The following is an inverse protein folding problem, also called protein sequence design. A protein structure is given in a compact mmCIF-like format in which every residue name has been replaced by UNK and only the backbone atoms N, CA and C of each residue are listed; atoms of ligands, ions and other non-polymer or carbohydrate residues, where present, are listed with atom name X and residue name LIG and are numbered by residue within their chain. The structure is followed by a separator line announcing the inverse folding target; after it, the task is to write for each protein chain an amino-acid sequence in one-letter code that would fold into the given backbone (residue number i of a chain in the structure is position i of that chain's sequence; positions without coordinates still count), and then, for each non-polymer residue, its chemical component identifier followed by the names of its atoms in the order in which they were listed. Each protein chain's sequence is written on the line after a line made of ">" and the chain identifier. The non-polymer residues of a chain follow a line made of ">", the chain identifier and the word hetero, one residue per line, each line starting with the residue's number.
data_IF_042525405008
#
_entry.id   IF_042525405008
#
_cell.length_a   1.000
_cell.length_b   1.000
_cell.length_c   1.000
_cell.angle_alpha   90.00
_cell.angle_beta   90.00
_cell.angle_gamma   90.00
#
_symmetry.space_group_name_H-M   'P 1'
#
loop_
_entity.id
_entity.type
_entity.pdbx_description
1 polymer ?
#
# COMPACT_ATOMS: atom_id res chain seq x y z
N UNK A 1 1.17 25.76 14.66
CA UNK A 1 0.25 25.19 14.30
C UNK A 1 -0.46 25.03 15.76
N UNK A 2 -2.00 25.23 16.20
CA UNK A 2 -2.44 25.15 17.07
C UNK A 2 -2.73 23.76 16.88
N UNK A 3 -2.47 22.58 17.84
CA UNK A 3 -3.03 21.25 17.64
C UNK A 3 -4.46 21.39 18.57
N UNK A 4 -5.08 21.15 17.69
CA UNK A 4 -6.52 20.59 17.96
C UNK A 4 -6.55 19.96 19.50
N UNK A 5 -7.10 19.86 20.34
CA UNK A 5 -6.85 18.90 21.38
C UNK A 5 -8.22 18.37 22.14
N UNK A 6 -9.56 19.47 21.81
CA UNK A 6 -10.53 18.88 21.94
C UNK A 6 -12.04 19.26 20.98
N UNK A 7 -12.47 18.03 20.74
CA UNK A 7 -13.76 18.50 19.84
C UNK A 7 -14.56 18.02 20.86
N UNK A 8 -15.58 19.26 21.02
CA UNK A 8 -17.16 19.18 20.89
C UNK A 8 -17.97 19.23 20.41
N UNK A 9 -18.98 17.69 20.49
CA UNK A 9 -20.38 17.91 19.70
C UNK A 9 -21.64 18.75 20.43
N UNK A 10 -22.48 18.88 19.63
CA UNK A 10 -23.51 19.45 20.01
C UNK A 10 -24.22 18.63 20.47
N UNK A 11 -25.37 18.27 21.31
CA UNK A 11 -25.94 16.98 22.21
C UNK A 11 -26.87 17.15 21.20
N UNK A 12 -27.56 17.66 19.95
CA UNK A 12 -28.18 17.26 18.81
C UNK A 12 -27.53 16.47 17.74
N UNK A 13 -26.36 16.42 17.58
CA UNK A 13 -25.42 15.50 16.61
C UNK A 13 -25.92 14.65 16.11
N UNK A 14 -26.77 13.96 14.57
CA UNK A 14 -27.35 12.53 14.40
C UNK A 14 -26.22 12.36 14.15
N UNK A 15 -24.97 12.85 13.26
CA UNK A 15 -24.00 12.69 12.33
C UNK A 15 -22.81 11.54 13.40
N UNK A 16 -22.27 12.13 14.27
CA UNK A 16 -21.02 12.05 14.55
C UNK A 16 -21.48 11.84 16.53
N UNK A 17 -20.61 11.08 16.92
CA UNK A 17 -20.44 10.88 18.33
C UNK A 17 -19.50 10.79 18.93
N UNK A 18 -18.84 10.75 19.77
CA UNK A 18 -17.25 10.46 20.38
C UNK A 18 -17.80 9.54 21.65
N UNK A 19 -16.69 8.49 21.39
CA UNK A 19 -16.85 7.36 22.30
C UNK A 19 -15.32 7.48 23.08
N UNK A 20 -14.54 7.50 24.34
CA UNK A 20 -13.48 7.56 24.59
C UNK A 20 -12.87 8.45 24.56
N UNK A 21 -13.15 9.41 24.29
CA UNK A 21 -12.41 10.81 23.61
C UNK A 21 -12.32 10.49 22.03
N UNK A 22 -12.57 9.56 21.37
CA UNK A 22 -12.54 9.53 19.70
C UNK A 22 -13.50 9.63 19.21
N UNK A 23 -13.20 10.10 17.70
CA UNK A 23 -14.47 10.39 17.12
C UNK A 23 -14.98 9.53 15.98
N UNK A 24 -15.90 9.33 15.85
CA UNK A 24 -16.63 8.13 15.57
C UNK A 24 -18.41 8.75 14.47
N UNK A 25 -18.37 8.25 13.23
CA UNK A 25 -19.89 8.17 12.94
C UNK A 25 -21.09 7.82 14.17
N UNK A 26 -22.42 8.35 13.67
CA UNK A 26 -23.29 8.21 15.20
C UNK A 26 -23.64 6.74 15.23
N UNK A 27 -23.46 5.77 14.23
CA UNK A 27 -24.08 4.31 14.15
C UNK A 27 -22.73 3.46 14.53
N UNK A 28 -21.50 4.27 14.93
CA UNK A 28 -20.37 3.67 15.30
C UNK A 28 -19.24 2.93 14.34
N UNK A 29 -20.04 2.54 12.91
CA UNK A 29 -19.32 1.71 12.23
C UNK A 29 -18.03 2.61 11.31
N UNK A 30 -18.09 4.02 11.64
CA UNK A 30 -16.91 4.50 10.84
C UNK A 30 -16.09 5.07 11.86
N UNK A 31 -14.90 4.95 11.84
CA UNK A 31 -13.55 5.55 12.79
C UNK A 31 -12.95 6.28 12.04
N UNK A 32 -13.07 7.49 12.46
CA UNK A 32 -13.10 9.23 12.04
C UNK A 32 -11.87 9.77 12.26
N UNK A 33 -11.42 9.94 13.78
CA UNK A 33 -10.05 10.46 13.85
C UNK A 33 -9.99 10.03 15.64
N UNK A 34 -8.43 9.74 15.58
CA UNK A 34 -8.22 9.34 17.15
C UNK A 34 -7.53 10.00 17.48
N UNK A 35 -8.04 10.83 18.91
CA UNK A 35 -7.66 11.75 19.59
C UNK A 35 -6.67 11.62 20.80
N UNK A 36 -6.99 10.16 21.12
CA UNK A 36 -6.44 9.65 22.74
C UNK A 36 -4.41 10.13 22.57
N UNK A 37 -3.89 10.14 23.53
CA UNK A 37 -2.54 10.36 23.93
C UNK A 37 -1.47 9.00 23.67
N UNK A 38 -2.63 8.17 24.01
CA UNK A 38 -1.55 5.96 23.90
C UNK A 38 -1.12 6.19 23.23
N UNK A 39 0.10 5.46 22.56
CA UNK A 39 0.79 4.62 21.49
C UNK A 39 0.25 3.25 21.13
N UNK A 40 -1.00 2.98 22.29
CA UNK A 40 -1.40 1.66 21.98
C UNK A 40 -2.78 2.28 21.97
N UNK A 41 -3.79 1.45 21.07
CA UNK A 41 -4.53 1.54 20.54
C UNK A 41 -5.69 0.45 20.03
N UNK A 42 -6.83 0.14 20.63
CA UNK A 42 -7.44 -0.87 20.17
C UNK A 42 -8.31 -0.51 19.23
N UNK A 43 -9.31 -0.32 18.24
CA UNK A 43 -9.92 0.03 17.33
C UNK A 43 -11.14 -0.94 17.92
N UNK A 44 -12.81 -0.02 18.47
CA UNK A 44 -13.74 -1.00 19.14
C UNK A 44 -14.01 -2.10 17.97
N UNK A 45 -14.68 -3.27 18.23
CA UNK A 45 -15.55 -3.84 17.63
C UNK A 45 -16.91 -3.35 17.54
N UNK A 46 -17.44 -3.47 16.37
CA UNK A 46 -18.27 -2.80 15.21
C UNK A 46 -17.82 -1.66 14.38
N UNK A 47 -16.53 -1.58 14.58
CA UNK A 47 -16.27 -0.58 13.47
C UNK A 47 -16.18 -1.33 12.47
N UNK A 48 -16.66 -1.09 11.37
CA UNK A 48 -16.17 -1.93 9.52
C UNK A 48 -15.65 -0.55 8.56
N UNK A 49 -15.09 0.75 9.31
CA UNK A 49 -14.33 1.67 8.32
C UNK A 49 -13.51 2.10 8.95
N UNK A 50 -11.84 2.20 8.78
CA UNK A 50 -11.02 3.61 9.35
C UNK A 50 -11.07 4.51 7.97
N UNK A 51 -11.47 5.82 8.28
CA UNK A 51 -11.64 6.64 7.28
C UNK A 51 -10.09 7.14 7.16
N UNK A 52 -9.70 7.96 6.01
CA UNK A 52 -8.60 8.67 5.56
C UNK A 52 -8.18 9.70 6.56
N UNK A 53 -6.89 9.47 7.01
CA UNK A 53 -6.29 9.92 8.20
C UNK A 53 -6.89 10.17 9.47
N UNK A 54 -7.47 8.66 10.03
CA UNK A 54 -8.10 8.44 11.33
C UNK A 54 -6.99 8.28 12.52
N UNK A 55 -5.87 8.20 12.31
CA UNK A 55 -4.64 8.11 13.11
C UNK A 55 -3.93 8.71 12.84
N UNK A 56 -3.53 9.97 13.12
CA UNK A 56 -2.60 10.94 12.74
C UNK A 56 -1.09 11.01 13.45
N UNK A 57 -1.01 9.92 14.69
CA UNK A 57 -0.48 10.15 15.64
C UNK A 57 0.95 8.60 15.15
N UNK A 58 1.73 8.71 15.90
CA UNK A 58 2.96 7.54 15.68
C UNK A 58 1.68 6.70 16.72
N UNK A 59 1.96 5.17 16.87
CA UNK A 59 1.64 4.03 17.41
C UNK A 59 2.83 3.18 17.83
N UNK A 60 2.27 2.66 18.82
CA UNK A 60 3.53 1.33 18.89
C UNK A 60 2.67 -0.10 18.80
N UNK A 61 1.43 0.05 18.78
CA UNK A 61 0.23 -0.81 19.05
C UNK A 61 -0.90 -0.83 18.04
N UNK A 62 -1.43 -1.22 17.12
CA UNK A 62 -2.66 -1.17 16.78
C UNK A 62 -3.26 -2.19 17.01
N UNK A 63 -4.45 -2.74 17.03
CA UNK A 63 -5.60 -3.59 16.62
C UNK A 63 -6.23 -3.22 16.03
N UNK A 64 -6.89 -4.34 15.37
CA UNK A 64 -7.95 -3.97 14.10
C UNK A 64 -9.09 -4.86 14.61
N UNK A 65 -10.48 -4.38 14.54
CA UNK A 65 -11.69 -5.67 14.91
C UNK A 65 -11.98 -6.12 13.75
N UNK A 66 -12.84 -7.76 14.36
CA UNK A 66 -12.76 -8.48 13.51
C UNK A 66 -14.57 -8.14 12.10
N UNK A 67 -14.76 -6.70 12.76
CA UNK A 67 -15.66 -6.28 11.81
C UNK A 67 -15.62 -5.43 10.74
N UNK A 68 -13.56 -4.87 10.76
CA UNK A 68 -13.37 -4.33 10.00
C UNK A 68 -13.42 -4.55 7.95
N UNK A 69 -13.86 -4.04 7.35
CA UNK A 69 -14.12 -4.20 6.02
C UNK A 69 -13.32 -3.22 5.19
N UNK A 70 -12.96 -2.00 5.49
CA UNK A 70 -12.76 -1.37 4.75
C UNK A 70 -11.15 0.17 5.89
N UNK A 71 -9.95 -0.33 4.92
CA UNK A 71 -8.96 0.32 5.24
C UNK A 71 -9.06 1.52 4.37
N UNK A 72 -9.24 2.50 4.65
CA UNK A 72 -9.52 4.00 3.41
C UNK A 72 -8.18 4.46 3.29
N UNK A 73 -7.48 4.96 2.29
CA UNK A 73 -6.43 5.90 2.02
C UNK A 73 -5.93 6.58 2.96
N UNK A 74 -4.55 6.49 3.29
CA UNK A 74 -4.01 7.56 3.91
C UNK A 74 -4.16 7.53 6.19
N UNK A 75 -5.23 6.45 5.89
CA UNK A 75 -5.95 6.33 6.89
C UNK A 75 -4.84 5.81 8.27
N UNK A 76 -3.45 5.63 8.22
CA UNK A 76 -2.55 4.40 8.99
C UNK A 76 -1.40 5.04 8.76
N UNK A 77 -1.45 6.05 7.95
CA UNK A 77 0.20 6.56 7.19
C UNK A 77 0.98 7.10 8.23
N UNK A 78 0.37 7.35 8.66
CA UNK A 78 1.13 8.10 10.42
C UNK A 78 2.22 7.33 11.39
N UNK A 79 1.48 5.90 11.22
CA UNK A 79 1.93 5.05 12.01
C UNK A 79 3.74 4.27 12.07
N UNK A 80 4.13 5.34 12.40
CA UNK A 80 6.06 5.01 12.62
C UNK A 80 6.32 3.93 13.66
N UNK A 81 5.65 3.51 14.43
CA UNK A 81 6.29 2.62 15.33
C UNK A 81 5.78 1.35 15.00
N UNK A 82 4.63 0.35 14.75
CA UNK A 82 4.16 -0.48 14.32
C UNK A 82 4.53 -1.03 13.22
N UNK A 83 5.20 -2.29 13.72
CA UNK A 83 6.78 -2.82 12.54
C UNK A 83 5.72 -4.06 11.74
N UNK A 84 4.54 -4.66 12.97
CA UNK A 84 3.79 -5.38 11.80
C UNK A 84 2.25 -5.45 12.49
N UNK A 85 1.30 -5.15 10.95
CA UNK A 85 0.16 -4.96 11.68
C UNK A 85 -0.66 -6.27 11.17
N UNK A 86 -1.83 -6.77 11.85
CA UNK A 86 -2.61 -8.13 11.50
C UNK A 86 -4.17 -7.23 10.48
N UNK A 87 -3.89 -7.73 9.73
CA UNK A 87 -5.14 -7.57 8.64
C UNK A 87 -5.89 -8.17 8.57
N UNK A 88 -7.54 -8.29 9.83
CA UNK A 88 -8.50 -8.87 9.52
C UNK A 88 -9.25 -9.68 8.64
N UNK A 89 -9.79 -10.86 9.11
CA UNK A 89 -10.12 -11.81 7.79
C UNK A 89 -11.37 -11.03 7.18
N UNK A 90 -12.46 -10.18 8.15
CA UNK A 90 -13.07 -9.35 7.39
C UNK A 90 -12.45 -8.50 6.28
N UNK A 91 -11.65 -8.31 6.13
CA UNK A 91 -11.30 -6.45 5.44
C UNK A 91 -11.28 -7.34 3.92
N UNK A 92 -12.15 -6.10 2.88
CA UNK A 92 -12.52 -6.64 1.69
C UNK A 92 -11.74 -5.66 0.50
N UNK A 93 -11.24 -4.30 1.11
CA UNK A 93 -11.17 -3.31 1.11
C UNK A 93 -10.12 -2.55 1.46
N UNK A 94 -8.76 -1.95 0.59
CA UNK A 94 -7.70 -1.25 1.37
C UNK A 94 -6.60 -0.62 0.32
N UNK A 95 -6.02 0.11 0.65
CA UNK A 95 -5.45 1.02 -0.63
C UNK A 95 -3.59 0.81 -0.10
N UNK A 96 -2.86 1.18 -1.17
CA UNK A 96 -1.80 1.11 -1.26
C UNK A 96 -1.09 1.91 -0.45
N UNK A 97 -1.47 3.14 -0.33
CA UNK A 97 -1.43 4.54 0.33
C UNK A 97 -1.55 4.48 1.83
N UNK A 98 -2.50 3.75 2.51
CA UNK A 98 -3.19 3.70 3.65
C UNK A 98 -1.84 3.34 5.07
N UNK A 99 -1.11 3.05 4.50
CA UNK A 99 -0.35 2.12 5.73
C UNK A 99 1.18 2.90 5.64
N UNK A 100 1.97 2.79 6.76
CA UNK A 100 3.10 3.75 7.20
C UNK A 100 3.95 3.16 6.43
N UNK A 101 5.09 3.31 5.86
CA UNK A 101 6.71 2.86 5.50
C UNK A 101 6.95 1.67 5.93
N UNK A 102 7.35 2.11 7.17
CA UNK A 102 7.83 0.62 8.23
C UNK A 102 6.72 -0.70 8.06
N UNK A 103 5.43 -0.33 7.74
CA UNK A 103 5.12 -1.65 8.89
C UNK A 103 4.69 -2.86 8.23
N UNK A 104 5.14 -3.62 8.25
CA UNK A 104 4.56 -5.23 7.45
C UNK A 104 3.39 -5.54 7.67
N UNK A 105 3.08 -5.80 6.75
CA UNK A 105 1.14 -6.66 6.72
C UNK A 105 1.27 -8.08 6.81
N UNK A 106 0.51 -8.50 7.74
CA UNK A 106 0.25 -10.10 7.39
C UNK A 106 -1.41 -10.14 7.41
N UNK A 107 -1.84 -10.88 6.35
CA UNK A 107 -3.16 -10.93 6.25
C UNK A 107 -3.53 -12.11 7.01
N UNK A 108 -5.12 -11.86 7.76
CA UNK A 108 -5.45 -13.26 8.05
C UNK A 108 -5.82 -14.52 7.41
N UNK A 109 -5.33 -15.49 7.88
CA UNK A 109 -5.55 -16.66 6.88
C UNK A 109 -6.69 -17.03 6.25
N UNK A 110 -7.82 -16.50 7.48
CA UNK A 110 -9.29 -17.01 6.75
C UNK A 110 -10.10 -15.63 5.81
N UNK A 111 -9.05 -14.52 5.30
CA UNK A 111 -9.41 -13.55 4.90
C UNK A 111 -9.80 -14.19 3.41
N UNK A 112 -10.70 -13.88 2.68
CA UNK A 112 -11.11 -14.21 1.26
C UNK A 112 -10.66 -13.47 0.20
N UNK A 113 -10.44 -12.03 0.32
CA UNK A 113 -10.15 -11.27 -0.65
C UNK A 113 -8.16 -11.13 -1.23
N UNK A 114 -8.01 -11.48 0.02
CA UNK A 114 -6.26 -11.23 0.14
C UNK A 114 -5.59 -12.27 0.48
N UNK A 115 -4.31 -12.26 0.40
CA UNK A 115 -2.92 -13.10 0.77
C UNK A 115 -2.26 -12.08 1.66
N UNK A 116 -1.41 -12.65 2.30
CA UNK A 116 0.49 -12.21 2.26
C UNK A 116 1.25 -12.88 2.23
N UNK A 117 2.72 -12.72 2.07
CA UNK A 117 3.56 -13.25 1.45
C UNK A 117 4.65 -12.57 2.55
N UNK A 118 5.41 -13.09 3.42
CA UNK A 118 6.52 -12.76 4.10
C UNK A 118 5.93 -11.57 4.72
N UNK A 119 5.35 -11.08 5.02
CA UNK A 119 4.41 -9.95 5.16
C UNK A 119 5.11 -8.54 4.76
N UNK A 120 5.75 -9.25 3.71
CA UNK A 120 5.71 -7.87 2.47
C UNK A 120 5.00 -7.83 1.17
N UNK A 121 4.59 -8.68 0.71
CA UNK A 121 3.47 -8.89 -0.16
C UNK A 121 2.22 -8.83 0.16
N UNK A 122 1.24 -8.10 -0.47
CA UNK A 122 -0.05 -8.50 -0.34
C UNK A 122 -0.32 -9.27 -1.98
N UNK A 123 -0.92 -10.14 -1.82
CA UNK A 123 -1.81 -10.47 -3.36
C UNK A 123 -3.55 -10.96 -3.08
N UNK A 124 -4.16 -11.22 -4.04
CA UNK A 124 -5.75 -11.07 -4.56
C UNK A 124 -5.55 -12.64 -3.63
N UNK A 125 -6.64 -12.97 -3.73
CA UNK A 125 -7.02 -14.51 -2.81
C UNK A 125 -5.96 -15.23 -3.49
N UNK A 126 -6.49 -15.39 -4.76
CA UNK A 126 -5.89 -16.12 -6.26
C UNK A 126 -4.46 -16.43 -6.09
N UNK A 127 -4.06 -15.07 -5.84
CA UNK A 127 -2.33 -15.12 -5.88
C UNK A 127 -1.74 -14.93 -7.15
N UNK A 128 -2.88 -13.88 -8.08
CA UNK A 128 -2.23 -14.21 -9.62
C UNK A 128 -2.26 -12.23 -9.51
N UNK A 129 -2.25 -11.13 -8.82
CA UNK A 129 -2.16 -10.60 -8.74
C UNK A 129 -1.60 -9.45 -7.49
N UNK A 130 -0.03 -8.93 -7.53
CA UNK A 130 0.44 -8.33 -6.48
C UNK A 130 -1.12 -6.66 -6.15
N UNK A 131 -1.03 -7.09 -4.78
CA UNK A 131 -2.01 -5.55 -4.63
C UNK A 131 -1.09 -4.20 -4.23
N UNK A 132 -0.69 -5.10 -3.24
CA UNK A 132 0.25 -3.81 -2.52
C UNK A 132 1.85 -4.31 -1.88
N UNK A 133 2.44 -3.68 -1.75
CA UNK A 133 4.12 -3.96 -0.87
C UNK A 133 4.21 -3.32 0.16
N UNK A 134 4.44 -3.86 1.25
CA UNK A 134 4.93 -3.15 2.55
C UNK A 134 6.34 -2.61 2.20
N UNK A 135 6.57 -0.87 2.02
CA UNK A 135 7.92 -0.32 2.22
C UNK A 135 9.00 -0.70 2.58
N UNK A 136 8.62 -1.56 3.64
CA UNK A 136 10.01 -1.83 4.05
C UNK A 136 10.99 -2.27 4.03
N UNK A 137 10.79 -3.43 2.55
CA UNK A 137 11.71 -4.15 2.47
C UNK A 137 12.71 -3.64 1.23
N UNK A 138 13.98 -4.59 1.18
CA UNK A 138 14.84 -3.85 0.57
C UNK A 138 14.97 -4.65 -0.78
N UNK A 139 14.40 -5.74 -0.81
CA UNK A 139 14.01 -7.09 -2.15
C UNK A 139 12.24 -7.04 -2.01
N UNK A 140 12.29 -7.96 -2.97
CA UNK A 140 10.73 -8.55 -3.26
C UNK A 140 10.81 -9.59 -4.27
N UNK A 141 10.21 -10.90 -4.11
CA UNK A 141 10.44 -12.30 -4.67
C UNK A 141 8.81 -12.14 -5.24
N UNK A 142 8.62 -11.41 -6.16
CA UNK A 142 7.16 -12.05 -6.83
C UNK A 142 7.38 -13.41 -6.95
N UNK A 143 6.25 -14.09 -6.66
CA UNK A 143 5.59 -15.17 -7.18
C UNK A 143 5.45 -15.37 -8.65
N UNK A 144 5.84 -16.98 -9.05
CA UNK A 144 5.67 -17.81 -10.51
C UNK A 144 3.92 -17.78 -10.93
N UNK A 145 2.98 -17.46 -9.87
CA UNK A 145 1.52 -17.03 -10.08
C UNK A 145 1.15 -16.13 -10.43
N UNK A 146 1.76 -15.10 -10.01
CA UNK A 146 1.63 -13.75 -10.10
C UNK A 146 1.60 -12.97 -11.69
N UNK A 147 0.36 -12.59 -12.85
CA UNK A 147 0.24 -12.06 -13.45
C UNK A 147 -0.13 -10.87 -13.92
N UNK A 148 -0.04 -10.12 -12.94
CA UNK A 148 -0.54 -8.48 -12.68
C UNK A 148 0.21 -7.85 -11.40
N UNK A 149 0.95 -7.18 -12.01
CA UNK A 149 1.36 -6.08 -10.69
C UNK A 149 0.65 -4.88 -11.12
N UNK A 150 -0.70 -4.40 -9.95
CA UNK A 150 -2.06 -3.69 -10.25
C UNK A 150 -1.19 -2.17 -9.79
N UNK A 151 -2.03 -1.44 -10.19
CA UNK A 151 -1.28 0.21 -9.68
C UNK A 151 -1.25 0.60 -8.43
N UNK A 152 -0.14 0.79 -8.39
CA UNK A 152 0.73 1.71 -7.41
C UNK A 152 0.96 0.55 -6.32
N UNK A 153 1.23 -0.42 -6.58
CA UNK A 153 1.68 -2.06 -5.63
C UNK A 153 2.76 -1.47 -5.21
N UNK A 154 4.17 -0.96 -5.55
CA UNK A 154 5.08 -0.70 -4.78
C UNK A 154 5.45 1.05 -4.89
N UNK A 155 4.05 1.73 -4.45
CA UNK A 155 4.08 2.90 -4.11
C UNK A 155 4.73 3.53 -3.36
N UNK A 156 5.98 4.11 -3.20
CA UNK A 156 7.18 4.71 -2.46
C UNK A 156 7.58 3.63 -1.22
N UNK A 157 7.72 2.91 -2.41
CA UNK A 157 8.76 1.87 -1.93
C UNK A 157 10.38 2.09 -1.83
N UNK A 158 10.57 3.18 -1.18
CA UNK A 158 12.17 4.07 -1.21
C UNK A 158 13.17 2.98 -0.74
N UNK A 159 13.09 1.75 -0.41
CA UNK A 159 13.92 1.21 0.52
C UNK A 159 14.08 -0.01 -0.70
N UNK A 160 13.73 -0.38 -1.75
CA UNK A 160 14.06 -1.47 -2.77
C UNK A 160 15.05 -0.53 -3.60
N UNK A 161 15.57 -1.80 -3.45
CA UNK A 161 16.87 -1.64 -4.08
C UNK A 161 16.92 -2.61 -5.32
N UNK A 162 15.89 -3.83 -5.22
CA UNK A 162 15.97 -5.22 -6.25
C UNK A 162 14.72 -5.63 -6.39
N UNK A 163 14.41 -5.90 -7.58
CA UNK A 163 12.81 -7.03 -7.32
C UNK A 163 13.05 -7.80 -8.72
N UNK A 164 12.42 -8.93 -8.33
CA UNK A 164 12.41 -10.23 -9.65
C UNK A 164 10.74 -10.14 -9.25
N UNK A 165 10.71 -9.72 -11.01
CA UNK A 165 9.58 -9.78 -11.95
C UNK A 165 9.88 -11.08 -12.44
N UNK A 166 8.91 -12.45 -12.41
CA UNK A 166 8.73 -13.54 -13.01
C UNK A 166 8.25 -13.62 -14.55
N UNK A 167 8.36 -14.44 -15.12
CA UNK A 167 7.88 -14.44 -16.65
C UNK A 167 6.41 -14.99 -16.96
N UNK A 168 5.71 -14.80 -15.63
CA UNK A 168 3.61 -15.11 -15.80
C UNK A 168 3.64 -13.67 -15.39
N UNK A 169 4.13 -12.24 -15.45
CA UNK A 169 3.14 -11.34 -15.50
C UNK A 169 3.10 -10.99 -16.87
N UNK A 170 2.14 -10.50 -17.07
CA UNK A 170 1.59 -9.94 -18.41
C UNK A 170 1.92 -8.22 -18.21
N UNK A 171 1.03 -7.67 -17.65
CA UNK A 171 1.11 -6.03 -16.73
C UNK A 171 1.10 -5.79 -15.68
N UNK A 172 2.01 -4.47 -15.96
CA UNK A 172 2.52 -3.39 -14.88
C UNK A 172 1.23 -2.30 -14.60
N UNK A 173 0.51 -2.18 -13.71
CA UNK A 173 -0.11 -0.92 -13.73
C UNK A 173 0.62 0.48 -13.70
N UNK A 174 0.09 1.40 -13.41
CA UNK A 174 0.06 2.74 -13.61
C UNK A 174 0.79 3.00 -12.33
N UNK A 175 2.11 4.05 -12.39
CA UNK A 175 2.32 3.46 -10.64
C UNK A 175 3.38 2.97 -10.25
N UNK A 176 2.97 1.70 -10.33
CA UNK A 176 3.50 0.54 -9.95
C UNK A 176 4.74 0.79 -9.29
N UNK A 177 5.72 1.46 -9.78
CA UNK A 177 6.95 1.54 -8.99
C UNK A 177 7.13 2.83 -8.91
N UNK A 178 6.19 3.72 -8.76
CA UNK A 178 6.02 5.08 -8.26
C UNK A 178 6.83 5.75 -7.03
N UNK A 179 7.93 6.41 -7.39
CA UNK A 179 8.85 7.03 -6.08
C UNK A 179 9.82 5.82 -5.24
N UNK A 180 10.37 4.63 -6.27
CA UNK A 180 11.10 3.58 -5.55
C UNK A 180 12.08 4.26 -5.73
N UNK A 181 13.12 4.85 -4.89
CA UNK A 181 13.77 5.75 -5.36
C UNK A 181 15.43 5.46 -4.97
N UNK A 182 15.43 4.22 -4.32
CA UNK A 182 16.41 3.22 -4.11
C UNK A 182 16.93 2.07 -5.10
N UNK A 183 15.88 2.07 -6.58
CA UNK A 183 15.82 1.47 -7.20
C UNK A 183 16.81 1.49 -8.27
N UNK A 184 17.87 0.67 -8.61
CA UNK A 184 19.24 1.21 -9.33
C UNK A 184 18.79 0.56 -11.06
N UNK A 185 18.26 -0.67 -11.22
CA UNK A 185 17.89 -0.71 -12.01
C UNK A 185 16.61 -1.97 -12.29
N UNK A 186 15.54 -2.51 -13.36
CA UNK A 186 14.83 -3.33 -13.54
C UNK A 186 14.76 -4.41 -14.59
N UNK A 187 14.72 -5.28 -14.48
CA UNK A 187 14.63 -6.38 -16.18
C UNK A 187 12.88 -6.65 -16.05
N UNK A 188 12.70 -6.35 -17.45
CA UNK A 188 11.22 -6.18 -17.69
C UNK A 188 10.75 -7.37 -18.81
N UNK A 189 10.53 -9.28 -18.31
CA UNK A 189 10.19 -9.77 -18.80
C UNK A 189 9.74 -9.82 -19.87
N UNK A 190 10.06 -10.94 -21.06
CA UNK A 190 9.20 -10.81 -22.48
C UNK A 190 7.87 -11.26 -22.35
N UNK A 191 7.08 -11.57 -21.00
CA UNK A 191 5.44 -11.74 -21.06
C UNK A 191 4.78 -10.71 -20.96
N UNK A 192 5.62 -9.45 -20.40
CA UNK A 192 4.77 -8.35 -20.35
C UNK A 192 4.63 -7.51 -21.75
N UNK A 193 3.46 -7.09 -21.62
CA UNK A 193 2.51 -6.39 -22.85
C UNK A 193 2.41 -5.02 -22.82
N UNK A 194 1.95 -4.49 -21.46
CA UNK A 194 1.96 -3.62 -20.84
C UNK A 194 2.27 -2.97 -20.14
N UNK A 195 2.80 -1.82 -20.09
CA UNK A 195 3.12 -0.89 -18.33
C UNK A 195 2.38 0.38 -18.46
N UNK A 196 1.85 1.11 -17.73
CA UNK A 196 0.76 1.99 -17.55
C UNK A 196 1.65 3.00 -17.20
N UNK A 197 0.90 4.33 -17.32
CA UNK A 197 1.50 5.35 -16.99
C UNK A 197 2.51 5.63 -16.16
N UNK A 198 3.18 6.58 -15.44
CA UNK A 198 4.07 7.00 -14.31
C UNK A 198 4.70 5.59 -13.62
N UNK A 199 4.86 4.30 -14.48
CA UNK A 199 5.51 3.07 -13.61
C UNK A 199 6.42 3.72 -12.84
N UNK A 200 7.48 4.41 -13.35
CA UNK A 200 8.95 4.62 -13.22
C UNK A 200 8.95 6.04 -12.31
N UNK A 201 7.84 7.11 -12.12
CA UNK A 201 8.19 7.94 -12.01
C UNK A 201 8.65 8.08 -10.99
N UNK A 202 9.38 9.44 -10.83
CA UNK A 202 10.01 9.24 -9.08
C UNK A 202 11.07 8.67 -8.91
N UNK A 203 11.20 7.48 -9.70
CA UNK A 203 12.63 6.61 -9.41
C UNK A 203 14.07 7.17 -9.80
N UNK A 204 14.30 8.20 -8.31
CA UNK A 204 15.67 8.70 -8.76
C UNK A 204 16.80 8.37 -9.10
N UNK A 205 17.28 7.25 -8.36
CA UNK A 205 18.47 6.25 -8.91
C UNK A 205 18.36 5.01 -9.69
N UNK A 206 17.02 5.27 -10.45
CA UNK A 206 17.18 4.24 -11.75
C UNK A 206 18.08 4.45 -12.95
N UNK A 207 18.50 4.13 -13.20
CA UNK A 207 19.77 3.92 -14.33
C UNK A 207 19.51 3.41 -15.58
N UNK A 208 18.60 1.89 -15.54
CA UNK A 208 18.37 1.13 -16.76
C UNK A 208 17.16 0.23 -16.34
N UNK A 209 16.36 0.78 -17.46
CA UNK A 209 15.07 -0.60 -17.67
C UNK A 209 15.60 -1.85 -18.94
N UNK A 210 15.71 -2.72 -18.30
CA UNK A 210 16.58 -3.48 -19.10
C UNK A 210 14.86 -4.69 -19.72
N UNK A 211 14.65 -4.65 -20.89
CA UNK A 211 13.54 -5.07 -21.80
C UNK A 211 14.02 -6.65 -22.44
N UNK A 212 13.52 -7.43 -22.14
CA UNK A 212 13.68 -8.58 -22.55
C UNK A 212 12.71 -8.60 -24.24
N UNK A 213 13.11 -9.11 -25.34
CA UNK A 213 12.62 -9.49 -26.40
C UNK A 213 12.65 -7.95 -27.65
N UNK A 214 11.80 -8.30 -28.36
CA UNK A 214 12.04 -7.38 -29.44
C UNK A 214 11.54 -6.11 -28.91
N UNK A 215 12.52 -4.91 -30.00
CA UNK A 215 12.36 -3.75 -29.29
C UNK A 215 10.65 -2.91 -29.72
N UNK A 216 10.26 -2.11 -29.16
CA UNK A 216 9.02 -1.33 -28.80
C UNK A 216 7.76 -2.20 -28.84
N UNK A 217 7.66 -3.38 -28.70
CA UNK A 217 6.66 -3.68 -28.07
C UNK A 217 5.90 -3.48 -27.33
N UNK A 218 6.44 -2.52 -25.93
CA UNK A 218 5.40 -1.84 -25.28
C UNK A 218 5.48 -0.41 -25.48
N UNK A 219 3.95 -0.38 -25.92
CA UNK A 219 4.14 1.42 -26.01
C UNK A 219 4.28 2.04 -24.89
N UNK A 220 4.73 3.54 -25.03
CA UNK A 220 4.39 4.51 -24.13
C UNK A 220 5.61 5.05 -23.14
N UNK A 221 6.89 4.35 -23.56
CA UNK A 221 7.94 4.54 -22.73
C UNK A 221 8.03 6.07 -22.64
N UNK A 222 8.75 6.64 -21.68
CA UNK A 222 9.54 5.71 -20.71
C UNK A 222 8.70 5.56 -19.29
N UNK A 223 7.49 5.68 -19.33
CA UNK A 223 6.71 5.22 -18.47
C UNK A 223 6.86 6.38 -16.93
N UNK A 224 7.10 7.79 -17.30
CA UNK A 224 7.56 8.23 -16.24
C UNK A 224 8.90 8.24 -15.84
N UNK A 225 9.68 7.18 -16.56
CA UNK A 225 11.32 7.59 -16.29
C UNK A 225 11.80 8.12 -17.23
N UNK A 226 11.40 9.99 -17.54
CA UNK A 226 12.23 10.65 -18.08
C UNK A 226 12.76 11.70 -17.56
N UNK A 227 13.02 11.65 -15.83
CA UNK A 227 13.57 12.66 -15.54
C UNK A 227 15.07 11.72 -15.12
N UNK A 228 16.09 12.36 -15.97
CA UNK A 228 17.46 12.09 -15.99
C UNK A 228 18.27 10.91 -16.81
N UNK A 229 19.30 10.79 -16.96
CA UNK A 229 19.92 10.02 -17.85
C UNK A 229 19.75 8.56 -17.73
N UNK A 230 18.46 8.27 -18.35
CA UNK A 230 18.13 6.38 -17.65
C UNK A 230 18.28 5.83 -19.62
N UNK A 231 18.82 4.42 -19.35
CA UNK A 231 18.63 4.02 -20.25
C UNK A 231 17.59 2.61 -20.74
N UNK A 232 17.01 3.08 -21.29
CA UNK A 232 15.98 1.80 -22.07
C UNK A 232 16.47 0.80 -23.20
N UNK A 233 16.96 -0.04 -22.38
CA UNK A 233 17.62 -1.35 -23.19
C UNK A 233 16.52 -2.32 -23.25
N UNK A 234 16.61 -2.72 -25.08
CA UNK A 234 15.80 -3.56 -25.61
C UNK A 234 16.69 -4.63 -26.11
N UNK A 235 16.16 -6.01 -25.63
CA UNK A 235 16.83 -7.68 -26.38
C UNK A 235 17.91 -7.90 -25.25
N UNK A 236 17.51 -7.34 -23.78
CA UNK A 236 18.32 -7.96 -23.14
C UNK A 236 18.05 -9.69 -22.49
#
# INVERSE_FOLDING_TARGET
>A
MNKLSTIELSSTSKNLKLVDGNLYSYDGKRFIKYMGSSKNFTVPEGVETLVSRCITKSMTTLNLPSTLKVIEGWSLESMSGVNLLNIPASVTTMYTYSFHANTKLRVAEGNATYKSIDDVLILNKAGTKVIMASRNATTYNIPNTVTEIEKNAFYYCTKMISITIPDSVTTIGAGAFYSCSSLKEITIPQSVTSIGADAFLHCGNLTAINIKGTANRISGAPWGAQYGNRAINWNV
#
